data_IF_326819021483
#
_entry.id   IF_326819021483
#
_cell.length_a   1.000
_cell.length_b   1.000
_cell.length_c   1.000
_cell.angle_alpha   90.00
_cell.angle_beta   90.00
_cell.angle_gamma   90.00
#
_symmetry.space_group_name_H-M   'P 1'
#
loop_
_entity.id
_entity.type
_entity.pdbx_description
1 polymer ?
#
# COMPACT_ATOMS: atom_id res chain seq x y z
N UNK A 1 0.83 -28.87 14.78
CA UNK A 1 0.55 -27.54 15.14
C UNK A 1 -0.66 -26.75 14.62
N UNK A 2 -1.74 -26.50 15.16
CA UNK A 2 -2.86 -26.10 14.85
C UNK A 2 -2.71 -24.62 15.39
N UNK A 3 -3.01 -24.00 13.88
CA UNK A 3 -3.31 -22.40 14.28
C UNK A 3 -4.45 -22.30 14.34
N UNK A 4 -4.26 -21.52 15.65
CA UNK A 4 -5.68 -21.47 16.19
C UNK A 4 -6.12 -20.34 15.87
N UNK A 5 -7.14 -19.56 14.94
CA UNK A 5 -7.98 -18.50 14.22
C UNK A 5 -8.43 -17.61 15.16
N UNK A 6 -8.52 -18.02 16.89
CA UNK A 6 -8.79 -16.88 17.54
C UNK A 6 -8.10 -16.25 17.98
N UNK A 7 -7.06 -15.97 17.86
CA UNK A 7 -5.72 -14.84 18.87
C UNK A 7 -5.68 -13.75 17.73
N UNK A 8 -6.12 -12.23 18.26
CA UNK A 8 -6.11 -11.46 17.86
C UNK A 8 -6.19 -10.85 16.29
N UNK A 9 -7.19 -10.84 15.94
CA UNK A 9 -6.90 -9.89 14.17
C UNK A 9 -6.01 -9.05 14.22
N UNK A 10 -5.08 -9.36 13.47
CA UNK A 10 -4.25 -8.26 13.26
C UNK A 10 -5.39 -6.80 12.59
N UNK A 11 -5.08 -5.27 13.01
CA UNK A 11 -6.18 -4.54 12.51
C UNK A 11 -6.41 -4.41 11.49
N UNK A 12 -5.68 -5.09 10.05
CA UNK A 12 -5.60 -4.15 8.95
C UNK A 12 -5.89 -5.88 8.41
N UNK A 13 -6.87 -5.82 7.01
CA UNK A 13 -7.75 -6.78 6.47
C UNK A 13 -6.82 -6.52 4.46
N UNK A 14 -7.06 -7.76 4.27
CA UNK A 14 -7.35 -7.54 2.55
C UNK A 14 -9.07 -6.84 2.24
N UNK A 15 -9.02 -6.04 1.92
CA UNK A 15 -10.24 -5.35 0.95
C UNK A 15 -11.19 -6.33 -0.12
N UNK A 16 -10.33 -6.42 -1.05
CA UNK A 16 -10.77 -7.52 -1.89
C UNK A 16 -10.87 -6.61 -3.24
N UNK A 17 -12.20 -6.44 -3.39
CA UNK A 17 -12.60 -5.94 -4.91
C UNK A 17 -13.78 -4.43 -4.00
N UNK A 18 -14.08 -4.57 -3.05
CA UNK A 18 -14.48 -2.84 -2.01
C UNK A 18 -13.61 -2.07 -2.66
N UNK A 19 -14.65 -1.23 -2.82
CA UNK A 19 -13.83 0.61 -3.40
C UNK A 19 -13.15 1.12 -2.11
N UNK A 20 -12.18 1.46 -2.18
CA UNK A 20 -11.03 2.11 -1.43
C UNK A 20 -10.60 3.21 -1.37
N UNK A 21 -10.14 4.08 -0.80
CA UNK A 21 -9.36 5.25 -0.58
C UNK A 21 -8.58 5.17 0.22
N UNK A 22 -7.05 5.51 -0.29
CA UNK A 22 -5.50 6.01 0.69
C UNK A 22 -5.67 7.04 1.08
N UNK A 23 -5.40 6.55 2.46
CA UNK A 23 -5.06 7.94 3.19
C UNK A 23 -3.71 7.90 3.66
N UNK A 24 -2.77 8.28 3.00
CA UNK A 24 -1.36 8.16 3.23
C UNK A 24 -1.20 9.51 4.72
N UNK A 25 -0.41 9.27 5.60
CA UNK A 25 0.14 10.42 6.69
C UNK A 25 1.31 10.36 6.86
N UNK A 26 1.94 10.92 6.56
CA UNK A 26 3.47 11.57 6.65
C UNK A 26 3.76 11.68 7.97
N UNK A 27 2.74 12.24 8.74
CA UNK A 27 3.64 13.19 9.90
C UNK A 27 2.70 12.36 11.18
N UNK A 28 1.74 10.88 10.64
CA UNK A 28 1.42 9.95 11.80
C UNK A 28 0.14 11.03 12.82
N UNK A 29 -0.23 12.12 12.55
CA UNK A 29 -1.29 12.70 13.04
C UNK A 29 -2.72 13.19 12.49
N UNK A 30 -2.42 12.69 11.15
CA UNK A 30 -3.49 12.98 10.26
C UNK A 30 -4.94 11.94 10.60
N UNK A 31 -4.85 10.70 10.76
CA UNK A 31 -5.34 9.73 10.77
C UNK A 31 -6.91 10.14 11.47
N UNK A 32 -7.27 10.61 12.47
CA UNK A 32 -8.18 11.34 13.13
C UNK A 32 -9.18 12.44 12.29
N UNK A 33 -8.42 13.15 11.46
CA UNK A 33 -9.38 13.61 10.43
C UNK A 33 -9.46 12.75 9.17
N UNK A 34 -9.06 11.91 8.79
CA UNK A 34 -9.03 10.96 7.59
C UNK A 34 -10.63 10.28 7.94
N UNK A 35 -10.94 9.50 9.63
CA UNK A 35 -11.75 9.35 9.90
C UNK A 35 -13.00 10.05 10.05
N UNK A 36 -12.76 11.23 10.45
CA UNK A 36 -13.94 12.09 10.55
C UNK A 36 -14.27 12.24 9.12
N UNK A 37 -13.57 12.45 8.45
CA UNK A 37 -14.01 12.59 6.81
C UNK A 37 -14.97 11.19 6.19
N UNK A 38 -14.69 10.17 6.56
CA UNK A 38 -14.80 8.81 6.16
C UNK A 38 -16.40 8.40 7.01
N UNK A 39 -16.18 9.03 8.58
CA UNK A 39 -17.94 9.19 8.80
C UNK A 39 -18.68 9.83 8.37
N UNK A 40 -18.21 11.25 8.09
CA UNK A 40 -19.38 11.95 7.53
C UNK A 40 -19.49 11.79 5.82
N UNK A 41 -18.69 11.01 4.80
CA UNK A 41 -18.34 11.32 3.39
C UNK A 41 -18.05 10.01 2.73
N UNK A 42 -17.75 9.11 3.44
CA UNK A 42 -16.84 7.51 3.18
C UNK A 42 -17.66 7.07 2.11
N UNK A 43 -19.69 6.42 2.76
CA UNK A 43 -20.61 5.88 2.17
C UNK A 43 -20.09 4.37 1.99
N UNK A 44 -20.00 3.90 0.54
CA UNK A 44 -19.33 2.02 0.44
C UNK A 44 -17.59 2.14 0.57
N UNK A 45 -17.05 3.40 0.74
CA UNK A 45 -15.64 3.90 0.27
C UNK A 45 -15.03 2.29 2.08
N UNK A 46 -13.87 1.36 1.82
CA UNK A 46 -13.25 1.26 2.49
C UNK A 46 -11.73 1.52 2.89
N UNK A 47 -11.45 2.14 3.92
CA UNK A 47 -10.01 3.34 3.98
C UNK A 47 -8.78 2.41 4.23
N UNK A 48 -7.76 3.03 3.69
CA UNK A 48 -6.61 2.21 3.63
C UNK A 48 -5.68 3.65 4.46
N UNK A 49 -5.67 3.53 5.71
CA UNK A 49 -4.96 4.67 6.64
C UNK A 49 -3.96 4.09 6.81
N UNK A 50 -3.08 2.88 7.18
CA UNK A 50 -1.35 2.86 7.08
C UNK A 50 -1.20 2.48 5.70
N UNK A 51 -0.92 4.08 5.13
CA UNK A 51 -0.23 3.96 3.49
C UNK A 51 0.99 5.03 3.65
N UNK A 52 2.19 4.50 3.08
CA UNK A 52 3.12 5.14 3.02
C UNK A 52 4.35 4.49 2.23
N UNK A 53 5.04 5.27 1.59
CA UNK A 53 5.93 4.25 0.49
C UNK A 53 7.32 4.60 0.84
N UNK A 54 8.35 3.65 0.79
CA UNK A 54 9.59 3.33 1.11
C UNK A 54 10.17 4.64 1.01
N UNK A 55 9.84 5.39 0.38
CA UNK A 55 10.89 7.02 0.04
C UNK A 55 10.72 7.73 0.81
N UNK A 56 8.95 8.24 1.40
CA UNK A 56 8.32 8.30 2.18
C UNK A 56 9.28 8.37 3.90
N UNK A 57 8.62 7.03 4.17
CA UNK A 57 9.31 6.42 5.52
C UNK A 57 10.74 7.16 5.62
N UNK A 58 11.41 6.75 4.31
CA UNK A 58 12.96 7.22 4.65
C UNK A 58 13.13 8.40 4.54
N UNK A 59 12.47 9.34 3.96
CA UNK A 59 12.71 10.93 4.18
C UNK A 59 12.02 11.46 5.58
N UNK A 60 11.15 10.82 6.31
CA UNK A 60 10.22 11.10 7.86
C UNK A 60 11.23 10.51 8.38
N UNK A 61 11.93 9.39 7.83
CA UNK A 61 12.77 8.76 9.17
C UNK A 61 11.70 7.57 10.58
N UNK A 62 10.50 6.98 9.53
CA UNK A 62 10.28 6.41 9.78
C UNK A 62 9.50 4.74 9.57
N UNK A 63 9.93 4.51 10.37
CA UNK A 63 9.73 2.66 9.97
C UNK A 63 8.25 2.02 9.66
N UNK A 64 7.85 0.92 9.13
CA UNK A 64 6.77 0.56 8.74
C UNK A 64 5.65 0.03 9.72
N UNK A 65 6.16 -0.13 10.94
CA UNK A 65 5.57 -0.23 12.48
C UNK A 65 5.57 1.02 12.71
N UNK A 66 5.64 2.07 12.40
CA UNK A 66 5.63 3.41 13.14
C UNK A 66 4.43 3.82 11.87
N UNK A 67 4.16 3.60 11.22
CA UNK A 67 3.35 3.75 10.10
C UNK A 67 2.24 2.97 10.30
N UNK A 68 2.18 1.70 10.92
CA UNK A 68 1.11 0.43 11.19
C UNK A 68 0.60 1.33 12.55
N UNK A 69 1.38 1.74 13.00
CA UNK A 69 1.23 2.12 14.83
C UNK A 69 -0.01 3.36 15.20
N UNK A 70 1.04 4.54 14.45
CA UNK A 70 0.30 5.56 14.26
C UNK A 70 -1.16 5.77 13.91
N UNK A 71 -1.09 4.68 13.04
CA UNK A 71 -2.57 4.64 11.79
C UNK A 71 -3.54 3.99 12.50
N UNK A 72 -2.98 3.09 13.27
CA UNK A 72 -3.60 2.07 13.95
C UNK A 72 -4.48 3.01 15.46
N UNK A 73 -3.83 3.36 15.28
CA UNK A 73 -3.91 4.01 17.29
C UNK A 73 -4.89 5.32 16.72
N UNK A 74 -4.54 6.00 15.81
CA UNK A 74 -5.41 7.29 15.56
C UNK A 74 -6.91 6.80 15.10
N UNK A 75 -6.83 5.47 14.15
CA UNK A 75 -8.26 5.18 14.07
C UNK A 75 -9.16 4.76 15.16
N UNK A 76 -8.57 3.76 15.81
CA UNK A 76 -8.83 3.77 17.29
C UNK A 76 -9.54 4.90 18.09
N UNK A 77 -8.33 5.57 18.39
CA UNK A 77 -8.80 6.64 19.18
C UNK A 77 -9.79 7.54 18.66
N UNK A 78 -10.14 7.75 17.33
CA UNK A 78 -11.49 8.63 16.07
C UNK A 78 -12.25 7.70 16.63
N UNK A 79 -12.12 6.78 16.72
CA UNK A 79 -13.30 5.63 16.97
C UNK A 79 -14.07 5.07 15.83
N UNK A 80 -13.32 4.72 14.94
CA UNK A 80 -13.47 4.03 13.60
C UNK A 80 -13.70 2.42 14.20
N UNK A 81 -14.69 1.65 13.77
CA UNK A 81 -14.93 0.75 13.66
C UNK A 81 -15.26 -0.64 12.83
N UNK A 82 -15.15 0.27 11.45
CA UNK A 82 -15.30 -0.35 10.54
C UNK A 82 -13.33 -1.09 10.12
N UNK A 83 -13.96 -2.28 8.67
CA UNK A 83 -12.10 -2.42 8.38
C UNK A 83 -11.19 -1.58 7.93
N UNK A 84 -10.49 -2.35 7.39
CA UNK A 84 -9.18 -1.49 7.49
C UNK A 84 -7.96 -1.87 6.75
N UNK A 85 -7.89 -1.06 4.93
CA UNK A 85 -6.69 -2.01 4.79
C UNK A 85 -5.33 -0.98 5.28
N UNK A 86 -4.10 -1.74 4.74
CA UNK A 86 -2.87 -1.09 4.97
C UNK A 86 -1.92 -1.20 3.71
N UNK A 87 -1.79 -0.15 3.14
CA UNK A 87 -1.29 -0.17 1.52
C UNK A 87 0.61 0.49 1.42
N UNK A 88 1.66 -0.68 1.47
CA UNK A 88 2.81 -0.69 1.36
C UNK A 88 2.83 -0.23 0.22
N UNK A 89 3.49 1.15 -0.35
CA UNK A 89 3.46 1.94 -1.39
C UNK A 89 4.57 2.14 -2.41
N UNK A 90 4.52 1.90 -3.46
CA UNK A 90 5.46 2.37 -4.51
C UNK A 90 6.87 1.56 -4.07
N UNK A 91 6.38 0.17 -3.84
CA UNK A 91 8.08 -1.45 -3.32
C UNK A 91 8.66 -1.34 -4.55
N UNK A 92 9.77 -1.33 -4.70
CA UNK A 92 10.70 -1.74 -5.93
C UNK A 92 11.62 -3.06 -5.65
N UNK A 93 11.53 -3.52 -4.32
CA UNK A 93 12.80 -4.51 -3.82
C UNK A 93 11.86 -5.47 -2.49
N UNK A 94 12.35 -7.13 -2.79
CA UNK A 94 11.72 -7.59 -2.21
C UNK A 94 11.85 -7.48 -0.96
N UNK A 95 12.94 -6.89 -0.50
CA UNK A 95 13.31 -7.14 1.05
C UNK A 95 12.24 -6.02 1.08
N UNK A 96 11.98 -4.45 0.93
CA UNK A 96 10.72 -3.91 1.15
C UNK A 96 9.30 -4.61 1.22
N UNK A 97 9.24 -5.42 0.47
CA UNK A 97 8.22 -6.05 0.53
C UNK A 97 7.88 -7.21 1.99
N UNK A 98 8.67 -8.07 2.29
CA UNK A 98 8.94 -8.50 3.47
C UNK A 98 9.10 -7.89 4.70
N UNK A 99 9.76 -6.48 4.38
CA UNK A 99 9.45 -5.69 5.69
C UNK A 99 8.21 -5.14 6.27
N UNK A 100 7.60 -5.78 5.16
CA UNK A 100 6.21 -4.58 5.29
C UNK A 100 5.09 -5.82 5.60
N UNK A 101 5.09 -6.65 4.67
CA UNK A 101 4.59 -8.02 4.72
C UNK A 101 4.76 -8.49 6.99
N UNK A 102 6.09 -7.89 7.17
CA UNK A 102 6.44 -8.79 8.40
C UNK A 102 5.02 -7.79 9.43
N UNK A 103 5.09 -6.34 9.17
CA UNK A 103 4.15 -6.02 10.42
C UNK A 103 2.98 -5.55 9.70
N UNK A 104 2.40 -6.40 8.94
CA UNK A 104 0.65 -6.74 8.83
C UNK A 104 0.22 -5.81 7.52
N UNK A 105 0.96 -4.83 7.01
CA UNK A 105 0.36 -4.72 5.63
C UNK A 105 -0.11 -5.42 4.91
N UNK A 106 -1.64 -4.84 4.13
CA UNK A 106 -1.99 -5.93 3.20
C UNK A 106 -2.66 -5.53 1.89
N UNK A 107 -2.12 -4.97 1.47
CA UNK A 107 -1.98 -4.15 0.07
C UNK A 107 -0.38 -3.49 -0.21
N UNK A 108 0.11 -4.44 -1.50
CA UNK A 108 1.26 -3.93 -1.59
C UNK A 108 1.19 -3.74 -3.38
N UNK A 109 1.79 -2.19 -3.30
CA UNK A 109 1.66 -1.66 -4.69
C UNK A 109 3.23 -1.97 -5.39
N UNK A 110 3.47 -2.77 -6.09
CA UNK A 110 4.58 -3.15 -6.59
C UNK A 110 4.60 -1.76 -8.21
N UNK A 111 6.36 -1.41 -7.90
CA UNK A 111 6.43 0.22 -8.96
C UNK A 111 7.31 -0.67 -9.98
N UNK A 112 7.01 -1.06 -10.89
CA UNK A 112 7.53 -1.90 -12.09
C UNK A 112 8.48 -0.30 -13.08
N UNK A 113 8.72 0.60 -12.41
CA UNK A 113 8.93 1.95 -13.58
C UNK A 113 10.74 1.58 -14.01
N UNK A 114 11.40 1.38 -12.53
CA UNK A 114 12.97 0.85 -13.56
C UNK A 114 13.34 0.07 -14.34
N UNK A 115 12.11 -0.86 -14.70
CA UNK A 115 11.85 -1.73 -15.77
C UNK A 115 11.46 -1.45 -17.12
N UNK A 116 10.35 -0.63 -17.01
CA UNK A 116 9.75 0.44 -18.13
C UNK A 116 10.98 0.92 -19.06
N UNK A 117 10.90 0.79 -20.39
CA UNK A 117 11.71 1.23 -21.46
C UNK A 117 11.71 2.62 -21.57
N UNK A 118 11.71 3.78 -21.42
CA UNK A 118 11.05 4.91 -20.86
C UNK A 118 11.21 5.46 -22.61
N UNK A 119 11.97 4.49 -23.29
CA UNK A 119 12.01 5.06 -24.90
C UNK A 119 10.50 4.99 -25.82
N UNK A 120 10.20 3.57 -25.22
CA UNK A 120 9.07 3.18 -26.14
C UNK A 120 7.97 3.91 -27.36
N UNK A 121 7.16 4.44 -26.37
CA UNK A 121 6.46 5.81 -27.07
C UNK A 121 7.31 6.60 -28.31
N UNK A 122 8.09 6.94 -28.08
CA UNK A 122 9.51 7.18 -29.29
C UNK A 122 9.83 6.72 -30.50
N UNK A 123 9.61 5.09 -30.24
CA UNK A 123 10.00 4.33 -31.31
C UNK A 123 10.00 4.25 -32.42
N UNK A 124 10.36 4.31 -33.38
CA UNK A 124 9.99 3.80 -34.49
C UNK A 124 9.30 2.26 -34.92
N UNK A 125 8.39 2.19 -35.83
CA UNK A 125 7.46 1.11 -35.75
C UNK A 125 8.25 -0.17 -35.80
N UNK A 126 9.21 -0.42 -36.33
CA UNK A 126 10.53 -1.26 -37.03
C UNK A 126 11.47 -1.39 -35.59
N UNK A 127 11.52 -0.68 -35.04
CA UNK A 127 12.22 -0.67 -33.50
C UNK A 127 11.48 -1.25 -32.71
N UNK A 128 10.28 -0.92 -32.58
CA UNK A 128 8.92 -1.47 -31.71
C UNK A 128 8.51 -3.09 -31.98
N UNK A 129 8.76 -3.43 -33.31
CA UNK A 129 8.66 -4.78 -33.83
C UNK A 129 9.46 -5.73 -33.36
N UNK A 130 10.79 -5.04 -33.20
CA UNK A 130 12.54 -5.79 -32.95
C UNK A 130 12.55 -5.75 -31.45
N UNK A 131 12.19 -4.95 -30.93
CA UNK A 131 12.04 -4.99 -29.43
C UNK A 131 10.96 -6.17 -28.84
N UNK A 132 9.81 -6.09 -29.48
CA UNK A 132 8.87 -6.84 -28.75
C UNK A 132 9.01 -8.60 -28.96
N UNK A 133 9.56 -8.50 -30.43
CA UNK A 133 9.54 -10.02 -31.10
C UNK A 133 11.06 -10.74 -30.27
N UNK A 134 11.98 -10.08 -29.21
CA UNK A 134 12.64 -10.23 -28.36
C UNK A 134 12.83 -10.15 -27.13
N UNK A 135 11.21 -9.63 -26.60
CA UNK A 135 10.70 -10.02 -25.35
C UNK A 135 10.15 -10.89 -25.22
N UNK A 136 9.57 -11.33 -26.18
CA UNK A 136 8.49 -12.32 -26.32
C UNK A 136 9.60 -13.56 -26.51
N UNK A 137 10.56 -13.79 -27.26
CA UNK A 137 11.25 -15.01 -27.23
C UNK A 137 12.12 -15.34 -25.97
N UNK A 138 12.07 -14.50 -25.09
CA UNK A 138 13.02 -14.38 -24.47
C UNK A 138 12.15 -14.09 -23.01
N UNK A 139 10.98 -14.46 -22.87
CA UNK A 139 10.09 -14.55 -21.88
C UNK A 139 9.22 -16.23 -21.56
#
# INVERSE_FOLDING_TARGET
MKIDRNKNTTGCVTLGLAPSFGFGDRIGLATAGHVAAMQRSGGAIEPIFPQQSIREMSRTQRSPQQVMDDALTGARSAGWTGRIGADADHLKTPDDVDATAAVGFTFFTIDPSAHVDQRADDYPEAVVREKFTTARDSA
#
